data_IF_539721356305
#
_entry.id   IF_539721356305
#
_cell.length_a   1.000
_cell.length_b   1.000
_cell.length_c   1.000
_cell.angle_alpha   90.00
_cell.angle_beta   90.00
_cell.angle_gamma   90.00
#
_symmetry.space_group_name_H-M   'P 1'
#
loop_
_entity.id
_entity.type
_entity.pdbx_description
1 polymer ?
#
# COMPACT_ATOMS: atom_id res chain seq x y z
N UNK A 1 3.85 42.76 -26.57
CA UNK A 1 3.38 41.09 -26.72
C UNK A 1 3.08 40.73 -25.31
N UNK A 2 1.73 40.74 -24.70
CA UNK A 2 1.39 39.96 -23.16
C UNK A 2 1.27 38.34 -23.38
N UNK A 3 2.49 37.75 -22.44
CA UNK A 3 2.23 36.44 -22.10
C UNK A 3 1.89 36.07 -21.22
N UNK A 4 0.44 36.46 -20.53
CA UNK A 4 -0.12 35.90 -19.51
C UNK A 4 -1.23 35.33 -19.80
N UNK A 5 -1.71 34.43 -20.04
CA UNK A 5 -2.66 34.01 -19.95
C UNK A 5 -2.94 32.03 -19.66
N UNK A 6 -1.98 31.89 -19.21
CA UNK A 6 -1.54 29.85 -18.68
C UNK A 6 -2.56 29.44 -17.27
N UNK A 7 -3.53 30.25 -16.88
CA UNK A 7 -3.35 30.23 -15.03
C UNK A 7 -4.81 29.75 -15.59
N UNK A 8 -5.53 29.68 -16.18
CA UNK A 8 -7.44 29.56 -16.33
C UNK A 8 -8.03 28.49 -17.10
N UNK A 9 -7.70 27.06 -16.98
CA UNK A 9 -8.38 25.99 -17.37
C UNK A 9 -8.41 24.63 -16.92
N UNK A 10 -8.24 24.60 -15.33
CA UNK A 10 -9.33 23.14 -14.59
C UNK A 10 -9.74 23.45 -13.50
N UNK A 11 -10.35 24.75 -13.15
CA UNK A 11 -11.29 25.23 -12.26
C UNK A 11 -12.59 25.18 -13.11
N UNK A 12 -13.28 24.22 -13.16
CA UNK A 12 -14.30 23.60 -13.04
C UNK A 12 -15.36 24.83 -13.20
N UNK A 13 -16.13 25.20 -13.98
CA UNK A 13 -17.45 26.75 -13.48
C UNK A 13 -18.59 25.68 -12.88
N UNK A 14 -18.26 25.89 -11.46
CA UNK A 14 -19.35 25.41 -10.64
C UNK A 14 -19.83 27.17 -10.13
N UNK A 15 -21.39 26.61 -10.45
CA UNK A 15 -22.17 27.75 -10.53
C UNK A 15 -22.69 28.07 -9.19
N UNK A 16 -22.41 27.49 -8.35
CA UNK A 16 -23.08 27.75 -6.56
C UNK A 16 -22.00 27.24 -5.82
N UNK A 17 -21.69 28.06 -4.59
CA UNK A 17 -21.38 27.65 -3.12
C UNK A 17 -21.81 26.36 -2.44
N UNK A 18 -22.85 26.01 -2.78
CA UNK A 18 -23.60 24.74 -2.33
C UNK A 18 -22.76 23.38 -3.00
N UNK A 19 -22.58 23.79 -4.44
CA UNK A 19 -21.87 22.69 -5.76
C UNK A 19 -20.59 22.57 -5.69
N UNK A 20 -19.96 23.93 -5.12
CA UNK A 20 -18.97 23.60 -4.99
C UNK A 20 -18.80 22.41 -3.39
N UNK A 21 -19.22 23.07 -2.75
CA UNK A 21 -18.97 22.07 -1.45
C UNK A 21 -19.37 20.82 -1.64
N UNK A 22 -20.07 20.31 -2.21
CA UNK A 22 -20.57 18.97 -2.80
C UNK A 22 -19.26 18.14 -3.61
N UNK A 23 -18.66 19.18 -4.55
CA UNK A 23 -17.83 18.90 -5.62
C UNK A 23 -16.24 18.68 -4.72
N UNK A 24 -16.33 19.62 -3.61
CA UNK A 24 -14.97 19.22 -2.83
C UNK A 24 -15.32 18.24 -1.49
N UNK A 25 -16.86 17.66 -1.31
CA UNK A 25 -16.65 16.41 -0.32
C UNK A 25 -16.72 15.10 -1.54
N UNK A 26 -17.31 15.35 -2.21
CA UNK A 26 -17.04 13.97 -3.31
C UNK A 26 -15.63 13.82 -3.49
N UNK A 27 -15.13 14.85 -3.96
CA UNK A 27 -13.31 14.67 -4.39
C UNK A 27 -12.75 14.22 -2.79
N UNK A 28 -13.19 15.42 -2.16
CA UNK A 28 -12.24 14.94 -0.45
C UNK A 28 -12.64 13.16 -0.22
N UNK A 29 -13.37 12.94 -0.72
CA UNK A 29 -14.41 11.43 -0.20
C UNK A 29 -13.24 10.02 -1.41
N UNK A 30 -12.90 10.70 -2.60
CA UNK A 30 -11.83 10.15 -3.65
C UNK A 30 -10.60 10.07 -2.83
N UNK A 31 -9.92 11.41 -2.39
CA UNK A 31 -8.65 11.42 -2.37
C UNK A 31 -8.15 10.97 -0.74
N UNK A 32 -9.25 11.01 -0.09
CA UNK A 32 -9.27 10.57 1.63
C UNK A 32 -9.15 9.24 1.50
N UNK A 33 -8.00 8.76 1.06
CA UNK A 33 -7.61 7.19 1.67
C UNK A 33 -7.48 7.39 3.18
N UNK A 34 -8.41 6.54 4.00
CA UNK A 34 -8.71 6.36 5.79
C UNK A 34 -6.65 6.37 6.02
N UNK A 35 -6.12 7.26 6.30
CA UNK A 35 -4.64 7.16 6.18
C UNK A 35 -4.95 6.50 8.12
N UNK A 36 -5.60 6.49 8.82
CA UNK A 36 -5.81 5.71 10.14
C UNK A 36 -6.02 4.26 9.54
N UNK A 37 -6.61 3.97 8.20
CA UNK A 37 -6.66 2.35 8.12
C UNK A 37 -5.28 1.92 7.27
N UNK A 38 -4.75 2.83 6.11
CA UNK A 38 -3.60 2.39 5.92
C UNK A 38 -2.55 2.36 6.99
N UNK A 39 -2.44 2.74 7.81
CA UNK A 39 -1.93 3.00 9.61
C UNK A 39 -1.86 1.33 9.87
N UNK A 40 -2.90 1.41 10.65
CA UNK A 40 -3.26 -0.19 10.74
C UNK A 40 -3.10 -1.24 10.00
N UNK A 41 -2.98 -1.28 8.54
CA UNK A 41 -3.32 -2.46 7.68
C UNK A 41 -1.43 -2.49 7.63
N UNK A 42 -0.69 -1.19 8.00
CA UNK A 42 0.44 -1.43 7.62
C UNK A 42 1.84 -2.04 8.89
N UNK A 43 0.78 -1.49 10.33
CA UNK A 43 1.25 -2.30 11.56
C UNK A 43 0.55 -3.42 11.62
N UNK A 44 -0.04 -3.61 11.13
CA UNK A 44 -0.42 -5.44 11.06
C UNK A 44 0.61 -6.14 10.27
N UNK A 45 0.89 -5.47 8.74
CA UNK A 45 1.81 -6.16 8.21
C UNK A 45 3.38 -6.31 8.86
N UNK A 46 3.87 -5.38 9.26
CA UNK A 46 5.32 -5.15 9.75
C UNK A 46 5.22 -5.48 11.10
N UNK A 47 4.12 -5.82 12.05
CA UNK A 47 3.81 -6.47 13.63
C UNK A 47 3.93 -7.93 12.98
N UNK A 48 3.02 -8.72 11.88
CA UNK A 48 2.93 -9.62 11.46
C UNK A 48 4.08 -10.60 11.21
N UNK A 49 5.46 -10.99 12.51
CA UNK A 49 6.48 -12.00 12.38
C UNK A 49 6.05 -13.32 11.81
N UNK A 50 6.35 -13.93 11.53
CA UNK A 50 6.13 -15.76 11.82
C UNK A 50 6.72 -15.96 13.09
N UNK A 51 5.09 -16.57 14.37
CA UNK A 51 5.79 -16.93 15.51
C UNK A 51 5.47 -18.26 15.22
N UNK A 52 6.09 -19.34 16.15
CA UNK A 52 6.27 -20.79 15.90
C UNK A 52 5.05 -21.42 15.86
N UNK A 53 3.36 -20.66 16.41
CA UNK A 53 1.99 -20.95 16.13
C UNK A 53 1.55 -21.84 15.67
N UNK A 54 1.66 -20.62 14.22
CA UNK A 54 1.24 -20.94 12.90
C UNK A 54 2.04 -21.44 11.83
N UNK A 55 1.58 -22.07 10.72
CA UNK A 55 2.26 -22.88 9.59
C UNK A 55 2.13 -22.04 8.64
N UNK A 56 3.46 -22.20 7.80
CA UNK A 56 3.79 -21.46 7.45
C UNK A 56 2.83 -21.26 5.94
N UNK A 57 2.09 -21.91 6.08
CA UNK A 57 0.98 -21.80 4.75
C UNK A 57 -0.14 -20.45 5.46
N UNK A 58 -0.51 -20.31 6.55
CA UNK A 58 -0.84 -19.43 7.19
C UNK A 58 -0.78 -18.01 7.81
N UNK A 59 1.04 -17.99 7.58
CA UNK A 59 1.20 -16.70 7.64
C UNK A 59 1.58 -16.25 6.35
N UNK A 60 1.88 -17.04 5.16
CA UNK A 60 1.94 -16.66 3.78
C UNK A 60 0.31 -15.92 3.68
N UNK A 61 -0.67 -16.90 3.72
CA UNK A 61 -1.74 -16.30 3.60
C UNK A 61 -2.18 -14.68 4.24
N UNK A 62 -2.15 -14.74 5.47
CA UNK A 62 -2.15 -13.45 6.27
C UNK A 62 -1.15 -12.24 5.66
N UNK A 63 -0.33 -12.55 5.12
CA UNK A 63 0.57 -11.62 4.65
C UNK A 63 -0.25 -10.68 3.67
N UNK A 64 -0.33 -12.09 2.40
CA UNK A 64 -1.29 -11.59 1.34
C UNK A 64 -2.88 -11.24 1.43
N UNK A 65 -3.46 -11.46 2.60
CA UNK A 65 -4.74 -10.53 2.64
C UNK A 65 -4.68 -9.16 3.04
N UNK A 66 -3.43 -9.27 3.89
CA UNK A 66 -3.10 -8.26 4.56
C UNK A 66 -2.82 -7.06 3.06
N UNK A 67 -1.83 -7.40 2.19
CA UNK A 67 -1.42 -6.80 0.74
C UNK A 67 -2.86 -6.52 0.15
N UNK A 68 -3.64 -7.20 -0.20
CA UNK A 68 -4.76 -7.15 -0.70
C UNK A 68 -5.90 -5.89 -0.60
N UNK A 69 -6.09 -5.95 0.90
CA UNK A 69 -6.19 -4.98 1.45
C UNK A 69 -5.65 -3.49 1.39
N UNK A 70 -4.49 -3.26 1.48
CA UNK A 70 -3.58 -2.11 1.50
C UNK A 70 -3.78 -1.75 -0.55
N UNK A 71 -3.61 -2.94 -1.18
CA UNK A 71 -3.97 -2.46 -2.81
C UNK A 71 -5.56 -1.81 -3.12
N UNK A 72 -6.73 -2.26 -2.35
CA UNK A 72 -7.96 -2.18 -2.21
C UNK A 72 -8.06 -0.92 -2.08
N UNK A 73 -7.20 -0.09 -0.89
CA UNK A 73 -7.57 1.41 -0.40
C UNK A 73 -6.47 2.13 -1.46
N UNK A 74 -5.74 1.86 -2.24
CA UNK A 74 -5.06 2.54 -3.40
C UNK A 74 -3.50 2.53 -2.98
N UNK A 75 -3.41 1.87 -1.86
CA UNK A 75 -1.83 2.07 -1.78
C UNK A 75 -1.17 0.33 -2.60
N UNK A 76 -0.22 1.15 -3.58
CA UNK A 76 0.88 -0.12 -4.44
C UNK A 76 1.32 -0.84 -3.54
N UNK A 77 1.46 -2.26 -3.44
CA UNK A 77 2.21 -3.01 -2.30
C UNK A 77 3.08 -3.61 -3.87
N UNK A 78 4.80 -3.69 -3.86
CA UNK A 78 5.08 -4.53 -5.49
C UNK A 78 5.08 -5.90 -4.81
N UNK A 79 4.60 -7.29 -5.66
CA UNK A 79 5.00 -8.48 -5.24
C UNK A 79 6.44 -8.88 -4.78
N UNK A 80 7.55 -7.67 -5.82
CA UNK A 80 8.94 -8.39 -4.80
C UNK A 80 8.70 -7.85 -3.40
N UNK A 81 8.25 -6.40 -3.28
CA UNK A 81 8.52 -6.31 -1.72
C UNK A 81 8.01 -7.02 -0.70
N UNK A 82 6.56 -7.76 -1.27
CA UNK A 82 6.14 -8.62 -0.32
C UNK A 82 6.90 -9.48 0.04
N UNK A 83 7.24 -10.62 -1.19
CA UNK A 83 7.88 -11.68 -1.01
C UNK A 83 9.26 -11.13 -0.32
N UNK A 84 10.38 -10.47 -0.24
CA UNK A 84 11.04 -9.49 0.39
C UNK A 84 11.05 -9.83 1.79
N UNK A 85 9.67 -9.16 2.25
CA UNK A 85 9.13 -9.12 3.37
C UNK A 85 8.87 -10.36 4.31
N UNK A 86 7.80 -11.53 3.86
CA UNK A 86 7.86 -12.50 3.86
C UNK A 86 9.31 -13.33 4.44
N UNK A 87 10.06 -13.35 3.40
CA UNK A 87 11.52 -14.21 3.56
C UNK A 87 11.89 -13.27 4.75
N UNK A 88 12.86 -11.99 4.95
CA UNK A 88 13.01 -11.86 6.42
C UNK A 88 12.60 -11.75 7.41
N UNK A 89 11.43 -12.08 7.43
CA UNK A 89 10.28 -12.23 8.97
C UNK A 89 10.34 -13.62 9.17
N UNK A 90 11.20 -14.77 8.56
CA UNK A 90 10.79 -15.95 8.53
C UNK A 90 12.23 -16.16 9.93
N UNK A 91 11.96 -17.24 10.78
CA UNK A 91 12.59 -17.73 11.48
C UNK A 91 13.57 -18.04 11.39
N UNK A 92 14.84 -18.00 12.23
CA UNK A 92 16.12 -18.51 12.31
C UNK A 92 16.56 -20.20 11.48
N UNK A 93 15.46 -20.86 12.17
CA UNK A 93 15.24 -22.19 11.69
C UNK A 93 15.04 -22.77 9.92
N UNK A 94 14.64 -21.05 9.19
CA UNK A 94 14.48 -21.41 7.81
C UNK A 94 15.52 -20.58 7.32
N UNK A 95 16.92 -20.41 7.75
CA UNK A 95 17.68 -19.54 7.46
C UNK A 95 18.74 -20.10 5.94
N UNK A 96 18.40 -21.37 5.78
CA UNK A 96 18.70 -22.28 4.58
C UNK A 96 18.05 -21.40 3.57
N UNK A 97 16.62 -21.56 3.55
CA UNK A 97 15.86 -20.90 2.45
C UNK A 97 15.73 -18.96 2.14
N UNK A 98 15.90 -18.59 3.84
CA UNK A 98 16.69 -16.80 3.45
C UNK A 98 17.63 -16.91 2.33
N UNK A 99 18.92 -17.40 2.92
CA UNK A 99 20.39 -17.62 2.05
C UNK A 99 19.78 -17.71 0.50
N UNK A 100 19.15 -18.85 0.18
CA UNK A 100 18.62 -19.15 -0.84
C UNK A 100 18.25 -18.05 -2.26
N UNK A 101 17.34 -17.87 -1.46
CA UNK A 101 16.24 -16.62 -2.20
C UNK A 101 17.17 -15.02 -2.10
N UNK A 102 18.29 -15.44 -1.29
CA UNK A 102 19.11 -13.41 -1.25
C UNK A 102 19.82 -13.91 -2.20
N UNK A 103 20.46 -15.20 -2.29
CA UNK A 103 21.31 -15.40 -3.69
C UNK A 103 20.36 -15.56 -4.76
N UNK A 104 19.48 -15.95 -4.85
CA UNK A 104 18.50 -15.83 -6.04
C UNK A 104 18.56 -14.49 -6.36
N UNK A 105 17.92 -13.13 -6.04
CA UNK A 105 17.90 -12.41 -6.28
C UNK A 105 19.42 -11.25 -6.94
N UNK A 106 20.60 -11.85 -6.01
CA UNK A 106 21.70 -11.49 -6.53
C UNK A 106 21.83 -11.75 -8.02
N UNK A 107 21.69 -12.56 -7.94
CA UNK A 107 22.61 -13.12 -9.67
C UNK A 107 20.90 -12.95 -11.11
N UNK A 108 20.20 -11.71 -10.72
CA UNK A 108 19.13 -11.39 -11.07
C UNK A 108 19.28 -10.09 -11.67
#
# INVERSE_FOLDING_TARGET
MNVANNIKSTIMKIEGAKEYMEFLKERSQFESVDKSLVGALMGTLTTCKFDSTRTMHQYVTEMIDTTIKLRSIGMEVSENFLVQFIINYLPFKYGAFQIFFQNLYMWM
#
